data_IF_183863089211
#
_entry.id   IF_183863089211
#
_cell.length_a   1.000
_cell.length_b   1.000
_cell.length_c   1.000
_cell.angle_alpha   90.00
_cell.angle_beta   90.00
_cell.angle_gamma   90.00
#
_symmetry.space_group_name_H-M   'P 1'
#
loop_
_entity.id
_entity.type
_entity.pdbx_description
1 polymer ?
#
# COMPACT_ATOMS: atom_id res chain seq x y z
N UNK A 1 -22.94 29.39 16.31
CA UNK A 1 -22.31 28.02 15.51
C UNK A 1 -21.77 27.80 14.42
N UNK A 2 -20.13 27.74 14.53
CA UNK A 2 -19.06 28.65 13.46
C UNK A 2 -18.96 26.94 13.09
N UNK A 3 -18.62 26.47 12.01
CA UNK A 3 -17.89 25.23 11.52
C UNK A 3 -16.73 25.69 11.51
N UNK A 4 -15.71 24.82 12.30
CA UNK A 4 -14.35 24.67 12.20
C UNK A 4 -13.74 24.11 11.06
N UNK A 5 -14.03 24.86 9.73
CA UNK A 5 -13.58 24.19 8.77
C UNK A 5 -12.42 24.19 8.75
N UNK A 6 -10.88 23.52 9.02
CA UNK A 6 -9.90 23.25 9.35
C UNK A 6 -8.90 23.99 7.38
N UNK A 7 -9.47 25.17 7.27
CA UNK A 7 -8.90 25.04 5.74
C UNK A 7 -7.01 25.11 5.84
N UNK A 8 -6.59 23.64 5.09
CA UNK A 8 -5.46 23.59 5.38
C UNK A 8 -5.00 23.62 3.89
N UNK A 9 -4.79 25.10 3.60
CA UNK A 9 -3.60 26.18 2.56
C UNK A 9 -2.55 25.66 2.65
N UNK A 10 -1.86 24.11 2.83
CA UNK A 10 -0.80 23.96 2.61
C UNK A 10 -0.62 24.07 0.84
N UNK A 11 0.04 25.32 0.60
CA UNK A 11 0.76 25.19 -0.59
C UNK A 11 1.07 24.33 -1.40
N UNK A 12 0.27 24.94 -2.98
CA UNK A 12 0.53 24.09 -3.98
C UNK A 12 1.85 24.25 -4.78
N UNK A 13 2.67 24.65 -3.60
CA UNK A 13 4.04 25.04 -4.38
C UNK A 13 5.53 24.39 -4.52
N UNK A 14 5.04 23.05 -4.78
CA UNK A 14 5.81 22.00 -4.79
C UNK A 14 5.80 21.80 -6.80
N UNK A 15 6.79 21.63 -7.11
CA UNK A 15 6.97 20.77 -8.95
C UNK A 15 6.31 20.02 -8.53
N UNK A 16 6.03 18.71 -8.17
CA UNK A 16 5.27 17.76 -7.94
C UNK A 16 3.34 18.05 -7.40
N UNK A 17 3.45 19.11 -6.91
CA UNK A 17 2.22 19.35 -6.70
C UNK A 17 1.17 20.40 -8.55
N UNK A 18 2.32 20.33 -9.10
CA UNK A 18 1.87 20.83 -10.42
C UNK A 18 1.72 19.58 -11.48
N UNK A 19 -0.15 18.83 -11.16
CA UNK A 19 -0.03 17.67 -11.70
C UNK A 19 -0.34 17.60 -13.40
N UNK A 20 -0.39 19.19 -14.04
CA UNK A 20 -0.69 19.38 -15.35
C UNK A 20 0.96 19.24 -15.93
N UNK A 21 1.73 19.39 -15.39
CA UNK A 21 3.05 19.37 -15.54
C UNK A 21 3.88 18.37 -16.26
N UNK A 22 3.45 17.16 -14.95
CA UNK A 22 3.79 15.71 -15.04
C UNK A 22 2.77 15.20 -16.08
N UNK A 23 1.77 15.27 -16.21
CA UNK A 23 0.98 14.90 -17.43
C UNK A 23 1.72 15.16 -18.52
N UNK A 24 2.01 16.26 -18.77
CA UNK A 24 2.82 17.02 -20.05
C UNK A 24 4.16 16.29 -20.58
N UNK A 25 5.03 16.07 -19.42
CA UNK A 25 6.59 15.60 -19.03
C UNK A 25 6.09 14.01 -19.70
N UNK A 26 5.27 13.14 -19.10
CA UNK A 26 4.75 11.83 -19.42
C UNK A 26 4.79 11.75 -21.18
N UNK A 27 3.36 12.37 -21.29
CA UNK A 27 2.77 12.26 -22.53
C UNK A 27 3.68 13.03 -23.45
N UNK A 28 4.82 13.82 -23.71
CA UNK A 28 6.06 14.30 -24.04
C UNK A 28 6.94 13.24 -24.38
N UNK A 29 7.00 12.24 -23.51
CA UNK A 29 8.01 11.31 -23.42
C UNK A 29 7.87 9.79 -24.50
N UNK A 30 6.51 9.66 -24.13
CA UNK A 30 5.88 8.62 -24.97
C UNK A 30 5.89 9.19 -26.12
N UNK A 31 5.72 10.33 -26.35
CA UNK A 31 5.55 11.07 -28.05
C UNK A 31 7.30 10.71 -28.48
N UNK A 32 7.93 11.35 -27.84
CA UNK A 32 9.45 10.92 -28.31
C UNK A 32 10.14 9.83 -27.99
N UNK A 33 9.52 8.84 -27.75
CA UNK A 33 10.19 7.48 -27.17
C UNK A 33 9.69 6.65 -28.53
N UNK A 34 7.90 6.60 -28.51
CA UNK A 34 7.12 5.96 -29.65
C UNK A 34 7.04 6.55 -31.04
N UNK A 35 7.35 7.92 -31.76
CA UNK A 35 7.13 8.33 -32.69
C UNK A 35 8.56 9.10 -33.62
N UNK A 36 9.45 9.42 -32.43
CA UNK A 36 10.25 10.00 -32.59
C UNK A 36 12.18 9.37 -32.56
N UNK A 37 11.88 8.55 -31.69
CA UNK A 37 13.14 7.52 -32.09
C UNK A 37 12.83 6.67 -33.15
N UNK A 38 13.98 6.41 -33.63
CA UNK A 38 14.30 4.95 -34.52
C UNK A 38 14.33 3.72 -34.04
N UNK A 39 13.85 2.87 -34.57
CA UNK A 39 13.54 1.58 -33.92
C UNK A 39 15.40 1.01 -34.22
N UNK A 40 15.95 0.35 -33.10
CA UNK A 40 17.31 0.27 -32.83
C UNK A 40 17.29 -0.67 -33.77
N UNK A 41 18.03 -1.42 -34.47
CA UNK A 41 18.03 -2.92 -34.95
C UNK A 41 18.55 -4.05 -34.36
N UNK A 42 19.14 -3.87 -32.84
CA UNK A 42 19.18 -4.69 -31.79
C UNK A 42 17.60 -4.90 -31.41
N UNK A 43 17.11 -3.86 -31.25
CA UNK A 43 15.39 -4.61 -30.67
C UNK A 43 15.04 -5.64 -31.34
N UNK A 44 15.15 -5.43 -33.10
CA UNK A 44 14.62 -6.27 -33.95
C UNK A 44 15.20 -7.59 -33.59
N UNK A 45 16.64 -7.84 -33.55
CA UNK A 45 17.25 -8.96 -33.16
C UNK A 45 16.85 -9.37 -31.60
N UNK A 46 16.73 -8.98 -31.25
CA UNK A 46 16.09 -9.57 -29.55
C UNK A 46 14.66 -9.82 -29.69
N UNK A 47 14.07 -9.15 -30.40
CA UNK A 47 12.55 -9.74 -30.66
C UNK A 47 12.23 -10.91 -31.36
N UNK A 48 13.30 -11.04 -32.58
CA UNK A 48 13.18 -12.22 -33.09
C UNK A 48 13.87 -13.72 -32.20
N UNK A 49 15.19 -13.00 -31.83
CA UNK A 49 15.65 -14.29 -31.27
C UNK A 49 14.74 -15.00 -29.76
N UNK A 50 13.73 -14.14 -29.42
CA UNK A 50 12.89 -14.43 -28.42
C UNK A 50 11.79 -15.13 -28.40
N UNK A 51 11.76 -15.03 -29.94
CA UNK A 51 10.23 -15.57 -30.40
C UNK A 51 9.28 -14.31 -29.93
N UNK A 52 9.20 -13.57 -29.46
CA UNK A 52 8.34 -12.44 -29.39
C UNK A 52 7.53 -12.12 -30.48
N UNK A 53 8.13 -12.10 -31.88
CA UNK A 53 7.90 -11.54 -33.34
C UNK A 53 6.04 -12.88 -33.30
N UNK A 54 6.92 -14.35 -33.60
CA UNK A 54 6.14 -15.26 -33.80
C UNK A 54 5.17 -15.18 -32.62
N UNK A 55 4.54 -14.94 -31.60
CA UNK A 55 3.85 -14.26 -30.26
C UNK A 55 2.88 -13.55 -30.98
N UNK A 56 3.66 -12.35 -31.32
CA UNK A 56 2.83 -11.27 -31.98
C UNK A 56 2.17 -11.34 -33.19
N UNK A 57 2.85 -12.22 -34.37
CA UNK A 57 2.32 -12.64 -35.52
C UNK A 57 0.81 -13.79 -35.10
N UNK A 58 0.79 -14.59 -34.28
CA UNK A 58 -0.10 -15.45 -33.49
C UNK A 58 -1.18 -14.74 -33.13
N UNK A 59 -1.15 -13.87 -32.48
CA UNK A 59 -2.09 -12.59 -31.61
C UNK A 59 -2.46 -11.62 -32.72
N UNK A 60 -2.34 -11.92 -34.02
CA UNK A 60 -2.87 -10.84 -34.97
C UNK A 60 -2.11 -9.76 -34.85
N UNK A 61 -1.31 -9.11 -34.36
CA UNK A 61 -0.74 -7.81 -33.63
C UNK A 61 0.29 -7.26 -35.05
N UNK A 62 1.03 -8.17 -35.13
CA UNK A 62 1.80 -7.65 -36.07
C UNK A 62 2.03 -8.73 -37.36
N UNK A 63 2.36 -8.42 -38.56
CA UNK A 63 2.53 -9.05 -39.63
C UNK A 63 4.40 -9.31 -40.20
N UNK A 64 4.90 -8.53 -39.78
CA UNK A 64 6.39 -8.51 -40.00
C UNK A 64 7.33 -8.20 -38.86
N UNK A 65 8.50 -8.76 -38.71
CA UNK A 65 9.44 -8.25 -37.48
C UNK A 65 9.83 -6.87 -36.95
N UNK A 66 9.30 -5.56 -38.19
CA UNK A 66 9.78 -4.36 -38.80
C UNK A 66 8.76 -3.46 -37.81
N UNK A 67 7.48 -4.50 -37.92
CA UNK A 67 5.97 -3.88 -36.98
C UNK A 67 6.20 -4.15 -35.72
N UNK A 68 6.41 -5.37 -35.63
CA UNK A 68 6.81 -5.74 -34.11
C UNK A 68 7.20 -5.19 -33.55
N UNK A 69 8.41 -4.92 -34.34
CA UNK A 69 9.64 -3.94 -33.68
C UNK A 69 8.96 -2.56 -33.19
N UNK A 70 7.90 -1.30 -34.37
CA UNK A 70 7.40 -0.78 -33.76
C UNK A 70 6.38 -0.33 -33.04
N UNK A 71 5.80 -1.60 -33.06
CA UNK A 71 4.70 -2.02 -31.72
C UNK A 71 5.08 -1.87 -30.45
N UNK A 72 6.60 -2.48 -30.42
CA UNK A 72 7.35 -2.78 -29.10
C UNK A 72 8.17 -1.14 -28.69
N UNK A 73 8.52 -0.34 -29.55
CA UNK A 73 8.62 1.06 -29.37
C UNK A 73 7.75 2.11 -28.58
N UNK A 74 6.22 1.44 -29.03
CA UNK A 74 4.67 2.31 -28.82
C UNK A 74 5.11 1.38 -26.97
N UNK A 75 5.26 0.13 -26.76
CA UNK A 75 5.33 -0.26 -25.42
C UNK A 75 6.09 0.65 -24.71
N UNK A 76 7.55 1.08 -25.17
CA UNK A 76 8.79 1.58 -24.39
C UNK A 76 8.52 3.12 -24.15
N UNK A 77 7.60 3.24 -25.01
CA UNK A 77 7.27 4.92 -24.72
C UNK A 77 5.77 4.80 -23.25
N UNK A 78 5.48 3.76 -23.31
CA UNK A 78 4.00 3.81 -22.21
C UNK A 78 4.61 3.82 -21.01
N UNK A 79 5.82 2.55 -21.07
CA UNK A 79 6.46 2.05 -19.09
C UNK A 79 6.93 3.33 -18.59
N UNK A 80 7.92 4.14 -19.39
CA UNK A 80 8.05 5.42 -18.63
C UNK A 80 6.91 6.65 -18.56
N UNK A 81 6.28 6.38 -19.36
CA UNK A 81 4.95 7.62 -19.26
C UNK A 81 4.08 6.77 -17.73
N UNK A 82 4.26 5.49 -17.69
CA UNK A 82 3.29 4.63 -16.49
C UNK A 82 3.88 5.03 -15.17
N UNK A 83 5.43 4.84 -15.63
CA UNK A 83 6.04 5.17 -14.05
C UNK A 83 5.72 6.50 -13.85
N UNK A 84 6.04 7.81 -14.77
CA UNK A 84 5.81 9.33 -14.22
C UNK A 84 4.60 9.25 -12.95
N UNK A 85 3.39 8.55 -14.14
CA UNK A 85 1.89 8.85 -13.43
C UNK A 85 1.50 8.01 -12.71
N UNK A 86 2.14 6.88 -12.05
CA UNK A 86 2.28 6.14 -10.86
C UNK A 86 2.88 7.19 -9.97
N UNK A 87 4.45 7.16 -10.30
CA UNK A 87 5.27 7.64 -9.09
C UNK A 87 4.86 9.14 -8.49
N UNK A 88 4.41 10.13 -9.55
CA UNK A 88 3.79 11.37 -8.94
C UNK A 88 2.44 11.37 -8.94
N UNK A 89 1.55 10.14 -8.81
CA UNK A 89 0.40 10.98 -8.82
C UNK A 89 -0.75 11.14 -9.55
N UNK A 90 0.07 11.82 -10.49
CA UNK A 90 -0.06 13.02 -11.77
C UNK A 90 -1.83 12.49 -12.06
N UNK A 91 -2.69 11.22 -12.21
CA UNK A 91 -4.05 10.80 -12.14
C UNK A 91 -4.22 10.20 -10.87
N UNK A 92 -5.33 9.70 -10.71
CA UNK A 92 -5.49 8.69 -10.07
C UNK A 92 -5.23 7.83 -10.19
N UNK A 93 -4.34 6.89 -9.21
CA UNK A 93 -3.96 5.30 -9.61
C UNK A 93 -4.73 4.48 -10.08
N UNK A 94 -6.51 4.35 -10.21
CA UNK A 94 -7.11 4.20 -10.78
C UNK A 94 -7.68 4.11 -12.41
N UNK A 95 -7.44 5.62 -12.12
CA UNK A 95 -7.84 5.96 -13.61
C UNK A 95 -6.42 6.01 -14.65
N UNK A 96 -5.02 5.76 -14.05
CA UNK A 96 -4.03 5.55 -14.39
C UNK A 96 -3.96 4.05 -14.64
N UNK A 97 -4.48 3.36 -14.08
CA UNK A 97 -4.65 1.28 -14.04
C UNK A 97 -5.67 1.14 -15.52
N UNK A 98 -6.70 2.21 -16.07
CA UNK A 98 -7.45 1.89 -17.03
C UNK A 98 -6.86 2.68 -18.25
N UNK A 99 -6.36 3.62 -17.99
CA UNK A 99 -5.36 4.63 -18.61
C UNK A 99 -4.34 3.73 -20.27
N UNK A 100 -3.56 3.11 -18.93
CA UNK A 100 -2.63 2.11 -20.22
C UNK A 100 -2.99 0.88 -20.93
N UNK A 101 -3.86 0.37 -20.17
CA UNK A 101 -4.81 -0.73 -20.96
C UNK A 101 -5.31 -0.23 -22.40
N UNK A 102 -5.76 1.01 -21.99
CA UNK A 102 -6.90 1.75 -23.24
C UNK A 102 -5.99 2.08 -24.19
N UNK A 103 -4.65 2.68 -23.80
CA UNK A 103 -3.68 3.33 -24.76
C UNK A 103 -3.08 2.05 -25.74
N UNK A 104 -2.57 0.83 -24.72
CA UNK A 104 -2.31 -0.23 -25.77
C UNK A 104 -3.42 -0.55 -26.62
N UNK A 105 -4.59 -0.49 -26.22
CA UNK A 105 -5.75 -1.19 -27.21
C UNK A 105 -5.64 -0.22 -28.65
N UNK A 106 -5.76 1.31 -28.18
CA UNK A 106 -5.74 2.03 -29.51
C UNK A 106 -4.36 1.85 -30.33
N UNK A 107 -3.43 1.75 -29.56
CA UNK A 107 -2.19 1.05 -30.84
C UNK A 107 -2.29 -0.34 -30.83
N UNK A 108 -3.29 -0.84 -30.82
CA UNK A 108 -3.62 -2.09 -31.31
C UNK A 108 -2.12 -3.53 -30.99
N UNK A 109 -1.51 -3.17 -29.58
CA UNK A 109 -0.76 -3.76 -29.11
C UNK A 109 -1.46 -5.03 -27.82
N UNK A 110 -2.41 -5.09 -28.10
CA UNK A 110 -3.22 -6.28 -27.21
C UNK A 110 -4.73 -6.24 -27.79
N UNK A 111 -5.43 -7.51 -27.74
CA UNK A 111 -6.06 -7.92 -28.84
C UNK A 111 -7.29 -7.71 -27.77
N UNK A 112 -8.46 -7.21 -27.75
CA UNK A 112 -9.69 -6.48 -27.19
C UNK A 112 -10.43 -8.26 -25.78
N UNK A 113 -10.32 -9.27 -26.60
CA UNK A 113 -10.52 -9.97 -25.38
C UNK A 113 -8.90 -10.37 -24.51
N UNK A 114 -8.19 -10.12 -24.40
CA UNK A 114 -6.79 -10.19 -23.58
C UNK A 114 -7.21 -8.90 -22.24
N UNK A 115 -7.50 -7.90 -23.05
CA UNK A 115 -7.63 -6.53 -21.60
C UNK A 115 -8.27 -7.10 -21.00
N UNK A 116 -9.54 -7.16 -21.48
CA UNK A 116 -10.33 -7.89 -20.28
C UNK A 116 -10.04 -8.91 -19.38
N UNK A 117 -9.32 -9.87 -19.74
CA UNK A 117 -8.95 -10.76 -18.88
C UNK A 117 -7.83 -10.30 -17.75
N UNK A 118 -7.09 -9.51 -18.51
CA UNK A 118 -6.47 -8.72 -17.61
C UNK A 118 -7.02 -8.19 -16.04
N UNK A 119 -8.50 -7.31 -16.45
CA UNK A 119 -9.10 -6.61 -15.56
C UNK A 119 -9.95 -7.75 -14.71
N UNK A 120 -9.48 -8.78 -15.04
CA UNK A 120 -11.05 -10.17 -14.59
C UNK A 120 -10.11 -11.40 -14.42
N UNK A 121 -8.51 -11.37 -13.95
CA UNK A 121 -8.15 -12.55 -13.34
C UNK A 121 -7.84 -12.93 -12.35
N UNK A 122 -7.13 -13.73 -12.18
CA UNK A 122 -7.27 -14.53 -10.76
C UNK A 122 -7.10 -13.88 -9.70
N UNK A 123 -6.18 -12.54 -9.94
CA UNK A 123 -5.20 -11.56 -8.75
C UNK A 123 -6.37 -10.91 -8.20
N UNK A 124 -6.97 -9.78 -9.40
CA UNK A 124 -8.08 -8.85 -9.16
C UNK A 124 -9.30 -9.62 -8.16
N UNK A 125 -9.92 -10.49 -8.29
CA UNK A 125 -10.59 -11.18 -8.27
C UNK A 125 -10.65 -11.71 -6.55
N UNK A 126 -9.30 -12.55 -6.38
CA UNK A 126 -8.85 -12.56 -4.86
C UNK A 126 -8.75 -11.29 -4.36
N UNK A 127 -8.49 -9.86 -4.64
CA UNK A 127 -8.85 -9.13 -3.73
C UNK A 127 -10.06 -8.30 -3.55
N UNK A 128 -10.89 -8.43 -4.84
CA UNK A 128 -12.02 -8.04 -4.50
C UNK A 128 -12.65 -8.74 -2.81
N UNK A 129 -12.41 -10.50 -3.18
CA UNK A 129 -13.12 -10.77 -2.03
C UNK A 129 -12.33 -10.57 -0.80
N UNK A 130 -11.14 -10.39 -0.57
CA UNK A 130 -10.64 -9.58 0.04
C UNK A 130 -10.90 -8.44 0.81
N UNK A 131 -11.40 -7.47 -0.20
CA UNK A 131 -11.71 -6.23 0.59
C UNK A 131 -12.73 -6.09 0.88
N UNK A 132 -13.96 -7.19 0.24
CA UNK A 132 -14.82 -7.53 0.68
C UNK A 132 -14.99 -7.97 2.35
N UNK A 133 -14.27 -9.02 2.60
CA UNK A 133 -14.15 -9.83 3.98
C UNK A 133 -13.92 -8.46 5.05
N UNK A 134 -12.65 -7.81 4.76
CA UNK A 134 -12.50 -6.43 5.49
C UNK A 134 -13.30 -5.47 5.94
N UNK A 135 -14.14 -5.43 5.16
CA UNK A 135 -15.53 -4.63 5.06
C UNK A 135 -16.40 -4.99 5.98
N UNK A 136 -17.14 -6.04 6.02
CA UNK A 136 -17.42 -6.74 6.87
C UNK A 136 -16.84 -6.99 8.27
N UNK A 137 -15.76 -7.37 8.16
CA UNK A 137 -14.94 -7.35 9.73
C UNK A 137 -15.17 -6.01 10.55
N UNK A 138 -14.47 -4.93 9.78
CA UNK A 138 -15.01 -3.72 10.08
C UNK A 138 -16.76 -3.30 10.23
N UNK A 139 -17.12 -3.13 9.91
CA UNK A 139 -18.48 -3.25 9.88
C UNK A 139 -19.11 -3.98 11.48
N UNK A 140 -18.86 -5.35 11.52
CA UNK A 140 -19.45 -6.32 13.08
C UNK A 140 -18.24 -5.49 14.14
N UNK A 141 -17.57 -4.47 14.02
CA UNK A 141 -16.95 -3.97 15.00
C UNK A 141 -15.61 -5.17 15.48
N UNK A 142 -15.88 -5.90 14.87
CA UNK A 142 -14.40 -7.29 15.55
C UNK A 142 -13.27 -6.05 15.89
N UNK A 143 -12.90 -5.51 14.99
CA UNK A 143 -11.59 -4.50 15.48
C UNK A 143 -11.48 -3.80 16.75
N UNK A 144 -12.84 -3.52 17.09
CA UNK A 144 -12.84 -2.72 18.33
C UNK A 144 -12.59 -3.66 19.83
N UNK A 145 -13.52 -4.92 19.52
CA UNK A 145 -13.35 -6.11 20.38
C UNK A 145 -11.87 -6.57 20.54
N UNK A 146 -11.16 -6.77 19.49
CA UNK A 146 -10.13 -7.15 19.37
C UNK A 146 -9.03 -6.06 20.20
N UNK A 147 -9.14 -5.04 20.03
CA UNK A 147 -8.37 -3.84 20.47
C UNK A 147 -8.44 -3.72 22.39
N UNK A 148 -9.77 -3.71 22.81
CA UNK A 148 -10.00 -4.33 24.14
C UNK A 148 -9.11 -5.31 24.69
N UNK A 149 -9.52 -6.51 23.98
CA UNK A 149 -9.01 -7.84 24.10
C UNK A 149 -7.59 -8.21 24.49
N UNK A 150 -7.11 -6.99 23.38
CA UNK A 150 -5.42 -7.44 23.47
C UNK A 150 -4.55 -6.33 24.36
N UNK A 151 -5.53 -5.00 24.75
CA UNK A 151 -4.58 -3.95 25.19
C UNK A 151 -5.36 -4.30 26.75
N UNK A 152 -6.35 -4.20 27.08
CA UNK A 152 -7.32 -3.89 28.07
C UNK A 152 -6.61 -5.00 29.53
N UNK A 153 -6.05 -5.49 29.57
CA UNK A 153 -4.86 -6.51 30.55
C UNK A 153 -3.91 -6.04 30.77
N UNK A 154 -3.44 -4.63 30.10
CA UNK A 154 -1.63 -4.67 29.77
C UNK A 154 -1.65 -3.43 30.75
N UNK A 155 -0.48 -3.87 31.40
CA UNK A 155 -0.07 -2.30 32.36
C UNK A 155 1.24 -1.62 31.95
N UNK A 156 1.63 -0.69 32.65
CA UNK A 156 3.02 -0.22 32.62
C UNK A 156 2.84 0.32 31.10
N UNK A 157 3.95 0.43 30.27
CA UNK A 157 4.36 1.36 29.06
C UNK A 157 4.76 -0.10 28.01
N UNK A 158 6.04 -0.99 28.08
CA UNK A 158 6.39 -1.46 27.55
C UNK A 158 5.54 -3.12 26.84
N UNK A 159 4.84 -3.69 27.82
CA UNK A 159 4.06 -4.35 27.75
C UNK A 159 2.85 -4.10 26.71
N UNK A 160 2.15 -3.00 27.29
CA UNK A 160 1.11 -2.65 25.99
C UNK A 160 1.78 -1.85 24.69
N UNK A 161 2.74 -1.59 24.54
CA UNK A 161 3.23 -1.62 23.53
C UNK A 161 3.99 -2.77 21.88
N UNK A 162 4.79 -3.57 22.92
CA UNK A 162 4.71 -4.85 22.81
C UNK A 162 3.80 -5.61 22.06
N UNK A 163 2.71 -5.49 22.89
CA UNK A 163 1.42 -6.44 22.62
C UNK A 163 1.08 -5.63 21.30
N UNK A 164 1.00 -4.44 21.25
CA UNK A 164 0.21 -3.32 20.37
C UNK A 164 1.23 -3.37 18.88
N UNK A 165 2.48 -3.80 19.27
CA UNK A 165 3.14 -3.95 17.60
C UNK A 165 3.13 -4.97 17.27
N UNK A 166 3.35 -6.32 17.86
CA UNK A 166 3.17 -7.49 17.35
C UNK A 166 1.69 -7.87 17.04
N UNK A 167 0.42 -7.37 17.25
CA UNK A 167 -0.80 -7.75 17.45
C UNK A 167 -1.21 -7.23 15.77
N UNK A 168 -0.95 -5.33 15.99
CA UNK A 168 -0.60 -4.85 14.94
C UNK A 168 -0.62 -4.98 13.67
N UNK A 169 0.71 -5.60 13.88
CA UNK A 169 1.06 -6.77 12.88
C UNK A 169 0.63 -7.62 12.10
N UNK A 170 0.09 -8.67 13.28
CA UNK A 170 -0.62 -9.78 12.92
C UNK A 170 -1.72 -8.98 11.94
N UNK A 171 -2.94 -8.44 12.84
CA UNK A 171 -3.95 -7.83 12.37
C UNK A 171 -3.73 -7.47 10.65
N UNK A 172 -2.74 -6.79 10.80
CA UNK A 172 -2.77 -5.94 9.59
C UNK A 172 -1.93 -7.00 8.27
N UNK A 173 -1.55 -7.75 8.43
CA UNK A 173 -1.01 -9.08 7.72
C UNK A 173 -2.21 -9.89 7.21
N UNK A 174 -3.98 -9.52 7.68
CA UNK A 174 -5.08 -9.94 7.15
C UNK A 174 -5.80 -8.55 6.72
N UNK A 175 -5.82 -7.38 7.28
CA UNK A 175 -6.87 -6.83 6.89
C UNK A 175 -5.83 -5.55 6.32
N UNK A 176 -6.61 -4.39 5.30
CA UNK A 176 -5.80 -3.17 4.51
C UNK A 176 -5.13 -2.02 5.88
N UNK A 177 -3.94 -2.19 5.52
CA UNK A 177 -2.96 -0.99 6.30
C UNK A 177 -4.17 0.06 6.76
N UNK A 178 -4.29 0.70 5.40
CA UNK A 178 -4.93 1.59 5.87
C UNK A 178 -6.31 1.74 6.38
N UNK A 179 -7.10 0.83 6.47
CA UNK A 179 -8.42 0.57 6.71
C UNK A 179 -8.58 0.47 8.70
N UNK A 180 -7.15 -0.17 9.22
CA UNK A 180 -7.07 -0.72 10.24
C UNK A 180 -6.13 0.61 11.00
N UNK A 181 -5.73 1.60 10.15
CA UNK A 181 -4.91 2.82 11.06
C UNK A 181 -6.02 3.42 11.09
N UNK A 182 -7.20 3.93 10.33
CA UNK A 182 -8.27 4.79 10.42
C UNK A 182 -8.74 4.33 11.88
N UNK A 183 -9.21 2.91 11.89
CA UNK A 183 -10.42 2.45 13.32
C UNK A 183 -9.01 2.55 14.28
N UNK A 184 -7.80 2.33 14.13
CA UNK A 184 -7.09 1.99 15.81
C UNK A 184 -6.42 3.39 16.23
N UNK A 185 -6.69 4.65 15.11
CA UNK A 185 -6.39 5.95 15.48
C UNK A 185 -7.07 6.87 16.68
N UNK A 186 -8.06 6.33 16.44
CA UNK A 186 -9.28 7.09 17.84
C UNK A 186 -9.21 6.26 19.05
N UNK A 187 -8.65 4.88 19.01
CA UNK A 187 -8.42 4.15 20.28
C UNK A 187 -7.52 4.31 20.66
N UNK A 188 -6.20 4.82 20.07
CA UNK A 188 -4.49 5.63 20.14
C UNK A 188 -4.68 6.74 20.88
N UNK A 189 -5.75 7.40 20.41
CA UNK A 189 -5.99 8.71 20.74
C UNK A 189 -6.57 8.96 22.41
N UNK A 190 -7.70 7.99 22.14
CA UNK A 190 -7.83 7.62 23.68
C UNK A 190 -7.19 7.04 24.68
N UNK A 191 -6.01 6.04 24.37
CA UNK A 191 -4.96 5.53 25.57
C UNK A 191 -4.09 7.08 25.43
N UNK A 192 -3.27 7.39 24.79
CA UNK A 192 -3.11 9.08 24.98
C UNK A 192 -3.68 9.75 26.03
N UNK A 193 -5.11 10.45 25.43
CA UNK A 193 -5.80 11.34 26.41
C UNK A 193 -5.84 11.02 27.94
N UNK A 194 -6.03 9.42 28.08
CA UNK A 194 -6.48 9.09 29.39
C UNK A 194 -4.92 9.48 30.29
N UNK A 195 -3.71 8.94 29.67
CA UNK A 195 -2.28 8.51 29.88
C UNK A 195 -1.88 9.92 30.47
N UNK A 196 -2.39 10.85 29.48
CA UNK A 196 -1.65 12.39 29.71
C UNK A 196 -2.77 12.98 30.99
N UNK A 197 -4.13 12.94 31.24
CA UNK A 197 -5.11 13.46 31.75
C UNK A 197 -4.88 12.86 33.37
N UNK A 198 -4.26 11.56 33.35
CA UNK A 198 -4.13 11.25 34.69
C UNK A 198 -2.74 11.34 35.09
N UNK A 199 -1.93 11.69 34.40
CA UNK A 199 -0.23 12.38 34.77
C UNK A 199 -0.97 14.29 35.02
N UNK A 200 -1.59 14.39 34.67
CA UNK A 200 -2.01 15.92 35.16
C UNK A 200 -2.25 16.52 36.42
N UNK A 201 -1.65 17.28 36.91
CA UNK A 201 -2.38 18.13 38.25
C UNK A 201 -2.90 19.17 38.11
N UNK A 202 -3.95 19.44 38.77
CA UNK A 202 -4.52 20.48 38.75
C UNK A 202 -5.66 21.01 37.42
N UNK A 203 -5.96 19.80 36.73
CA UNK A 203 -6.93 20.47 35.99
C UNK A 203 -6.35 21.15 34.39
N UNK A 204 -5.09 21.16 34.45
CA UNK A 204 -4.15 21.51 33.28
C UNK A 204 -3.75 20.54 32.41
N UNK A 205 -4.55 19.78 31.89
CA UNK A 205 -3.75 18.71 30.70
C UNK A 205 -2.44 19.26 30.16
N UNK A 206 -1.40 18.80 30.51
CA UNK A 206 0.11 18.66 29.62
C UNK A 206 0.31 18.25 28.92
N UNK A 207 -0.03 18.08 27.65
CA UNK A 207 0.18 17.59 26.06
C UNK A 207 1.74 17.01 26.15
N UNK A 208 2.03 15.82 25.71
CA UNK A 208 3.10 15.01 25.24
C UNK A 208 3.50 14.68 23.80
N UNK A 209 3.65 15.49 23.85
CA UNK A 209 3.36 15.30 22.08
C UNK A 209 4.45 13.92 21.17
N UNK A 210 5.51 14.11 21.43
CA UNK A 210 6.49 13.21 21.84
C UNK A 210 5.55 11.56 21.68
N UNK A 211 4.73 10.98 22.81
CA UNK A 211 3.67 10.24 23.29
C UNK A 211 2.95 9.88 22.51
N UNK A 212 1.85 11.11 21.77
CA UNK A 212 1.51 11.05 20.36
C UNK A 212 1.91 10.52 19.31
N UNK A 213 3.32 11.14 18.64
CA UNK A 213 4.14 10.76 18.03
C UNK A 213 4.12 9.39 17.78
N UNK A 214 4.98 8.67 19.02
CA UNK A 214 5.27 7.30 19.37
C UNK A 214 4.27 6.70 18.88
N UNK A 215 2.96 6.68 19.56
CA UNK A 215 1.86 5.66 19.21
C UNK A 215 0.87 5.72 18.11
N UNK A 216 1.36 6.63 17.64
CA UNK A 216 0.65 6.95 15.79
C UNK A 216 1.84 6.28 15.21
N UNK A 217 3.30 6.44 14.95
CA UNK A 217 4.18 5.76 14.28
C UNK A 217 4.21 4.47 14.63
N UNK A 218 4.20 3.97 16.03
CA UNK A 218 4.10 2.88 16.12
C UNK A 218 2.91 1.82 15.68
N UNK A 219 1.78 2.22 15.70
CA UNK A 219 0.79 1.41 14.89
C UNK A 219 0.59 1.64 13.24
N UNK A 220 1.49 2.72 12.44
CA UNK A 220 1.21 3.18 11.25
C UNK A 220 2.55 1.50 11.11
N UNK A 221 3.71 1.85 11.38
CA UNK A 221 4.63 0.94 11.07
C UNK A 221 4.23 -0.73 11.22
N UNK A 222 3.81 -0.44 12.56
CA UNK A 222 3.40 -2.35 12.58
C UNK A 222 2.47 -2.84 11.61
N UNK A 223 1.24 -2.01 11.66
CA UNK A 223 0.49 -1.97 10.64
C UNK A 223 1.03 -2.62 9.31
N UNK A 224 2.19 -1.67 9.05
CA UNK A 224 2.84 -2.08 7.53
C UNK A 224 3.95 -2.96 7.06
N UNK A 225 4.42 -3.81 8.85
CA UNK A 225 5.46 -4.58 8.71
C UNK A 225 3.86 -5.69 8.80
N UNK A 226 2.84 -5.87 9.27
CA UNK A 226 1.91 -6.92 8.42
C UNK A 226 2.12 -7.46 6.74
N UNK A 227 1.94 -6.22 6.54
CA UNK A 227 1.65 -6.29 4.55
C UNK A 227 2.43 -7.54 3.82
N UNK A 228 3.87 -8.33 4.56
CA UNK A 228 4.40 -9.18 3.91
C UNK A 228 3.51 -10.56 4.25
N UNK A 229 2.48 -10.58 5.40
CA UNK A 229 2.16 -11.51 6.19
C UNK A 229 1.30 -12.53 5.68
N UNK A 230 0.52 -12.60 4.83
CA UNK A 230 -0.14 -13.29 3.69
C UNK A 230 -0.47 -12.47 2.48
N UNK A 231 -0.77 -13.17 1.59
CA UNK A 231 -1.55 -12.69 0.11
C UNK A 231 -2.44 -11.95 0.34
N UNK A 232 -3.42 -11.88 1.35
CA UNK A 232 -4.37 -10.33 1.84
C UNK A 232 -3.95 -9.43 2.23
N UNK A 233 -2.92 -9.50 2.79
CA UNK A 233 -2.35 -7.82 3.13
C UNK A 233 -2.79 -7.24 2.16
N UNK A 234 -2.14 -7.39 0.96
CA UNK A 234 -2.32 -6.22 -0.20
C UNK A 234 -1.81 -6.43 -1.35
N UNK A 235 -2.24 -6.23 -2.21
CA UNK A 235 -2.61 -6.43 -3.81
C UNK A 235 -0.94 -6.51 -4.64
N UNK A 236 0.11 -6.40 -3.87
CA UNK A 236 1.55 -6.67 -4.26
C UNK A 236 1.91 -8.05 -3.51
N UNK A 237 1.76 -8.48 -3.13
CA UNK A 237 2.05 -9.85 -2.85
C UNK A 237 0.88 -11.15 -3.59
N UNK A 238 -0.22 -10.48 -4.30
CA UNK A 238 -1.27 -11.04 -5.20
C UNK A 238 -0.68 -11.18 -6.18
N UNK A 239 0.02 -10.07 -6.83
CA UNK A 239 0.47 -9.72 -8.27
C UNK A 239 1.56 -10.92 -8.20
N UNK A 240 2.74 -10.52 -6.96
CA UNK A 240 3.87 -11.33 -7.05
C UNK A 240 3.54 -12.59 -7.52
N UNK A 241 2.15 -13.58 -6.73
CA UNK A 241 2.13 -14.58 -6.83
C UNK A 241 1.21 -15.31 -8.06
N UNK A 242 0.47 -14.05 -9.01
CA UNK A 242 0.88 -14.38 -10.53
C UNK A 242 1.90 -14.60 -10.89
N UNK A 243 3.03 -13.58 -10.84
CA UNK A 243 4.46 -13.31 -11.39
C UNK A 243 4.95 -15.10 -11.46
N UNK A 244 4.88 -15.07 -9.95
CA UNK A 244 5.72 -16.95 -9.69
C UNK A 244 5.06 -18.03 -10.87
N UNK A 245 3.60 -17.83 -10.78
CA UNK A 245 2.81 -18.83 -11.51
C UNK A 245 2.91 -18.80 -12.87
N UNK A 246 3.04 -17.28 -13.49
CA UNK A 246 3.74 -17.62 -14.54
C UNK A 246 5.29 -17.85 -15.06
N UNK A 247 5.78 -17.74 -14.04
CA UNK A 247 6.81 -18.43 -14.25
C UNK A 247 7.20 -19.95 -13.82
N UNK A 248 6.13 -20.85 -13.82
CA UNK A 248 5.99 -21.78 -13.65
C UNK A 248 6.03 -22.57 -12.01
N UNK A 249 6.01 -21.64 -11.20
CA UNK A 249 6.61 -21.74 -9.51
C UNK A 249 4.85 -21.12 -8.93
N UNK A 250 4.08 -22.22 -9.20
CA UNK A 250 2.47 -21.98 -8.59
C UNK A 250 2.90 -21.62 -6.96
N UNK A 251 2.66 -20.46 -6.47
CA UNK A 251 2.64 -19.95 -4.95
C UNK A 251 1.04 -20.51 -4.46
N UNK A 252 0.99 -21.49 -3.58
CA UNK A 252 -0.90 -21.40 -3.03
C UNK A 252 -0.35 -20.13 -2.14
N UNK A 253 -1.54 -19.97 -0.94
CA UNK A 253 -2.33 -19.15 -0.24
C UNK A 253 -1.02 -19.67 1.32
N UNK A 254 -1.14 -20.93 1.52
CA UNK A 254 -0.05 -21.22 2.33
C UNK A 254 1.30 -21.40 2.54
N UNK A 255 2.10 -21.20 0.90
CA UNK A 255 2.97 -21.56 0.53
C UNK A 255 3.35 -19.98 0.79
N UNK A 256 2.61 -18.96 0.57
CA UNK A 256 3.05 -17.76 0.93
C UNK A 256 3.25 -17.32 2.72
N UNK A 257 2.35 -18.03 2.92
CA UNK A 257 2.37 -17.97 4.74
C UNK A 257 3.54 -18.75 4.90
N UNK A 258 3.76 -19.14 4.51
CA UNK A 258 4.97 -20.24 5.31
C UNK A 258 6.61 -19.49 5.55
N UNK A 259 6.51 -18.49 4.03
CA UNK A 259 8.09 -17.49 3.97
C UNK A 259 6.96 -16.26 5.08
N UNK A 260 6.28 -15.72 4.63
CA UNK A 260 5.86 -14.31 4.81
C UNK A 260 5.51 -13.83 6.46
N UNK A 261 4.60 -15.17 6.58
CA UNK A 261 4.25 -14.73 8.01
C UNK A 261 5.10 -15.09 9.47
N UNK A 262 6.31 -16.01 9.43
CA UNK A 262 7.74 -15.51 10.31
C UNK A 262 8.49 -14.54 10.36
N UNK A 263 7.96 -13.42 9.28
CA UNK A 263 9.23 -12.52 9.04
C UNK A 263 7.94 -11.31 9.84
N UNK A 264 6.61 -11.17 10.20
CA UNK A 264 5.86 -10.36 11.00
C UNK A 264 6.37 -10.23 12.10
N UNK A 265 6.33 -11.18 12.88
CA UNK A 265 6.68 -10.81 14.65
C UNK A 265 8.13 -10.40 14.52
N UNK A 266 9.23 -11.20 13.62
CA UNK A 266 10.01 -10.77 13.61
C UNK A 266 10.41 -9.21 13.13
N UNK A 267 9.82 -8.87 12.07
CA UNK A 267 9.82 -7.82 12.09
C UNK A 267 9.08 -6.64 12.95
N UNK A 268 8.02 -6.84 13.47
CA UNK A 268 7.71 -6.06 14.82
C UNK A 268 8.52 -5.86 16.02
N UNK A 269 9.24 -7.09 15.73
CA UNK A 269 10.22 -6.86 17.45
C UNK A 269 11.29 -6.06 16.97
N UNK A 270 12.09 -5.94 15.69
CA UNK A 270 13.32 -5.10 14.89
C UNK A 270 12.39 -4.03 15.08
N UNK A 271 10.97 -3.42 14.79
CA UNK A 271 10.69 -2.37 14.77
C UNK A 271 10.44 -1.38 16.07
N UNK A 272 9.82 -1.90 17.46
CA UNK A 272 9.77 -1.96 18.69
C UNK A 272 11.47 -1.87 18.79
N UNK A 273 12.65 -2.27 19.01
CA UNK A 273 13.66 -1.67 18.93
C UNK A 273 14.58 -0.36 18.24
N UNK A 274 13.94 -0.62 17.01
CA UNK A 274 14.16 0.88 16.41
C UNK A 274 13.51 1.99 17.33
N UNK A 275 12.28 1.95 17.67
CA UNK A 275 11.05 2.95 18.16
C UNK A 275 11.89 2.92 19.67
N UNK A 276 12.03 1.82 20.32
CA UNK A 276 12.94 1.92 21.62
C UNK A 276 13.96 2.65 21.62
N UNK A 277 14.85 2.60 20.44
CA UNK A 277 16.14 3.82 20.67
C UNK A 277 15.91 4.84 20.28
N UNK A 278 15.21 5.68 19.34
CA UNK A 278 15.41 6.46 19.10
C UNK A 278 14.03 7.85 19.42
N UNK A 279 13.17 6.75 20.03
CA UNK A 279 11.98 7.69 20.41
C UNK A 279 11.57 7.48 21.92
N UNK A 280 12.22 6.63 22.71
CA UNK A 280 11.60 6.78 23.78
C UNK A 280 12.32 7.60 24.61
N UNK A 281 13.72 8.09 24.46
CA UNK A 281 14.05 8.89 25.06
C UNK A 281 13.58 10.39 25.20
N UNK A 282 12.49 10.57 24.50
CA UNK A 282 11.77 11.91 24.37
C UNK A 282 10.50 12.08 25.34
N UNK A 283 10.21 10.80 25.59
CA UNK A 283 8.60 10.45 26.02
C UNK A 283 8.79 10.88 27.90
N UNK A 284 8.07 11.86 28.09
CA UNK A 284 7.79 12.50 29.51
C UNK A 284 6.76 11.39 30.44
N UNK A 285 5.75 10.36 29.48
CA UNK A 285 4.42 10.46 30.01
C UNK A 285 5.08 8.42 29.91
N UNK A 286 5.45 8.14 30.65
CA UNK A 286 5.64 6.26 30.93
C UNK A 286 5.11 5.01 31.51
N UNK A 287 3.74 5.91 31.67
CA UNK A 287 2.89 5.38 31.79
C UNK A 287 1.33 5.34 31.24
N UNK A 288 0.79 3.58 30.93
CA UNK A 288 -0.05 4.25 29.78
C UNK A 288 -1.35 3.23 30.50
N UNK A 289 -1.42 3.08 31.63
CA UNK A 289 -2.15 2.27 32.58
C UNK A 289 -3.54 2.72 32.16
N UNK A 290 -3.29 4.35 32.78
CA UNK A 290 -4.77 4.86 32.62
C UNK A 290 -5.79 5.02 31.38
N UNK A 291 -4.73 4.92 30.45
CA UNK A 291 -5.84 5.06 28.96
C UNK A 291 -6.40 3.96 28.78
N UNK A 292 -5.51 2.95 28.90
CA UNK A 292 -5.77 1.42 28.97
C UNK A 292 -7.42 1.32 29.81
N UNK A 293 -7.18 1.58 31.05
CA UNK A 293 -8.45 1.71 32.22
C UNK A 293 -9.92 2.34 31.04
N UNK A 294 -9.75 4.08 30.64
CA UNK A 294 -10.56 4.23 30.01
C UNK A 294 -11.23 3.71 29.10
N UNK A 295 -10.58 3.02 27.79
CA UNK A 295 -11.11 2.39 26.97
C UNK A 295 -11.66 1.02 27.22
N UNK A 296 -11.54 0.28 28.44
CA UNK A 296 -12.13 -0.56 28.89
C UNK A 296 -13.53 -0.26 29.34
N UNK A 297 -13.67 1.14 30.09
CA UNK A 297 -14.70 1.11 30.46
C UNK A 297 -15.93 1.58 29.03
N UNK A 298 -15.40 2.19 27.86
CA UNK A 298 -16.01 2.77 27.06
C UNK A 298 -16.69 1.89 26.28
N UNK A 299 -15.84 0.37 26.38
CA UNK A 299 -16.41 -0.28 25.01
C UNK A 299 -17.43 -1.42 25.87
#
# INVERSE_FOLDING_TARGET
MGGFFMHTHGEKTGIFAKKGLWIGIGVAIFILIAFFLPTPQSLVEIMEKYGYVDKMIDWKIAHNAKEAAAKTMIVLGIVPMAIIFFAVEALPIGVTGILMPLIAYFFGLLPFNMIGKTFAGDAPMFMLGVFALGATVVEVGFHKRLAVWLLGWTKGFWVPMIVLCISMSIVGSFMSAPAMCSFMVPVMMAVYYGSVSAKSLEGKVVHDPALAKFLLFSLCFALNMGGPGTPSAGGRNVIMMSFFTEYGIPITYSGWMKYGWPLVPLGSAMLLLYMATFFTKRIKTRDLTPGLEYIKEET
#
